data_IF_598867862792
#
_entry.id   IF_598867862792
#
_cell.length_a   1.000
_cell.length_b   1.000
_cell.length_c   1.000
_cell.angle_alpha   90.00
_cell.angle_beta   90.00
_cell.angle_gamma   90.00
#
_symmetry.space_group_name_H-M   'P 1'
#
loop_
_entity.id
_entity.type
_entity.pdbx_description
1 polymer ?
#
# COMPACT_ATOMS: atom_id res chain seq x y z
N UNK A 1 21.60 -2.17 1.65
CA UNK A 1 20.37 -2.01 2.16
C UNK A 1 19.65 -3.03 2.81
N UNK A 2 19.37 -2.90 4.00
CA UNK A 2 18.55 -4.20 5.15
C UNK A 2 16.98 -3.96 3.95
N UNK A 3 16.56 -5.59 3.37
CA UNK A 3 15.75 -5.54 3.19
C UNK A 3 14.29 -5.97 3.70
N UNK A 4 13.72 -5.53 3.71
CA UNK A 4 12.20 -5.00 4.15
C UNK A 4 10.82 -5.20 3.50
N UNK A 5 10.32 -6.58 4.07
CA UNK A 5 8.65 -6.45 2.85
C UNK A 5 7.33 -6.65 3.50
N UNK A 6 7.06 -6.06 2.69
CA UNK A 6 5.73 -5.83 2.86
C UNK A 6 4.99 -6.92 2.04
N UNK A 7 4.30 -7.81 3.04
CA UNK A 7 3.10 -8.77 2.68
C UNK A 7 1.88 -8.82 2.69
N UNK A 8 1.09 -9.16 1.28
CA UNK A 8 -0.11 -8.45 1.25
C UNK A 8 -0.63 -9.87 0.46
N UNK A 9 -2.42 -10.29 0.82
CA UNK A 9 -2.62 -11.29 0.36
C UNK A 9 -3.83 -10.75 -0.65
N UNK A 10 -3.73 -11.02 -1.75
CA UNK A 10 -4.16 -10.91 -3.18
C UNK A 10 -4.95 -12.09 -3.43
N UNK A 11 -5.97 -11.81 -4.26
CA UNK A 11 -7.58 -12.44 -5.33
C UNK A 11 -6.30 -13.53 -6.38
N UNK A 12 -7.25 -14.37 -6.65
CA UNK A 12 -6.39 -15.10 -7.79
C UNK A 12 -6.54 -14.29 -8.95
N UNK A 13 -7.08 -13.84 -9.21
CA UNK A 13 -7.03 -12.76 -10.72
C UNK A 13 -6.43 -12.15 -10.60
N UNK A 14 -5.92 -11.16 -9.15
CA UNK A 14 -5.24 -9.97 -9.42
C UNK A 14 -3.63 -10.61 -9.12
N UNK A 15 -3.24 -11.86 -8.64
CA UNK A 15 -2.62 -12.64 -8.67
C UNK A 15 -1.41 -12.83 -9.90
N UNK A 16 -2.55 -14.03 -10.41
CA UNK A 16 -2.09 -14.43 -12.19
C UNK A 16 -1.79 -13.09 -12.80
N UNK A 17 -2.25 -11.84 -12.78
CA UNK A 17 -1.98 -10.70 -13.68
C UNK A 17 -0.75 -9.98 -12.88
N UNK A 18 -0.10 -10.42 -11.87
CA UNK A 18 1.04 -9.80 -10.94
C UNK A 18 2.34 -10.77 -11.66
N UNK A 19 1.56 -12.04 -11.75
CA UNK A 19 2.76 -12.84 -11.97
C UNK A 19 3.01 -13.10 -13.74
N UNK A 20 2.17 -12.30 -14.74
CA UNK A 20 2.21 -12.58 -16.32
C UNK A 20 2.84 -10.99 -16.49
N UNK A 21 2.70 -10.33 -15.17
CA UNK A 21 3.68 -8.70 -15.43
C UNK A 21 2.55 -7.59 -16.22
N UNK A 22 1.65 -8.29 -16.03
CA UNK A 22 0.28 -7.13 -16.53
C UNK A 22 -0.34 -6.42 -15.41
N UNK A 23 -0.05 -6.97 -14.11
CA UNK A 23 -0.10 -5.57 -12.83
C UNK A 23 0.72 -5.79 -12.19
N UNK A 24 1.58 -4.04 -12.13
CA UNK A 24 1.87 -3.46 -11.60
C UNK A 24 2.06 -2.51 -10.52
N UNK A 25 0.92 -2.22 -9.86
CA UNK A 25 0.31 -1.87 -9.24
C UNK A 25 -0.86 -2.31 -8.17
N UNK A 26 -0.42 -2.24 -6.87
CA UNK A 26 -1.75 -2.82 -6.12
C UNK A 26 -1.95 -1.58 -5.20
N UNK A 27 -3.41 -2.02 -4.79
CA UNK A 27 -4.05 -0.73 -4.14
C UNK A 27 -4.50 -1.37 -2.95
N UNK A 28 -4.54 -0.28 -1.57
CA UNK A 28 -5.09 -0.74 -0.83
C UNK A 28 -6.14 0.63 -0.19
N UNK A 29 -7.07 0.38 0.45
CA UNK A 29 -7.66 1.43 1.10
C UNK A 29 -6.87 2.70 2.28
N UNK A 30 -7.50 3.37 1.93
CA UNK A 30 -7.22 4.43 2.98
C UNK A 30 -7.65 4.38 4.26
N UNK A 31 -7.43 3.59 5.05
CA UNK A 31 -8.02 2.97 6.47
C UNK A 31 -7.12 3.44 7.42
N UNK A 32 -7.24 3.38 8.89
CA UNK A 32 -6.37 3.08 9.89
C UNK A 32 -5.27 2.32 9.95
N UNK A 33 -6.10 0.93 9.27
CA UNK A 33 -4.71 -0.51 9.21
C UNK A 33 -3.57 0.23 8.39
N UNK A 34 -4.11 0.49 7.37
CA UNK A 34 -3.07 0.90 6.02
C UNK A 34 -2.83 2.14 6.42
N UNK A 35 -2.99 3.26 6.92
CA UNK A 35 -2.28 4.28 7.38
C UNK A 35 -1.03 4.02 8.73
N UNK A 36 -0.96 2.87 9.84
CA UNK A 36 -0.86 2.23 10.68
C UNK A 36 0.29 1.66 9.58
N UNK A 37 0.32 0.66 8.77
CA UNK A 37 1.20 0.09 8.44
C UNK A 37 2.05 0.49 8.06
N UNK A 38 1.54 1.05 6.74
CA UNK A 38 2.54 2.00 5.83
C UNK A 38 3.40 3.28 6.29
N UNK A 39 2.96 3.81 7.21
CA UNK A 39 3.68 5.25 7.26
C UNK A 39 4.61 4.68 9.26
N UNK A 40 5.80 5.70 9.29
CA UNK A 40 5.82 5.76 10.65
C UNK A 40 5.93 7.17 11.32
N UNK A 41 6.33 7.46 12.53
CA UNK A 41 6.20 8.62 12.93
C UNK A 41 7.80 9.08 12.39
N UNK A 42 7.98 10.56 12.08
CA UNK A 42 9.10 11.28 12.07
C UNK A 42 9.22 12.57 12.59
N UNK A 43 8.69 12.47 13.84
CA UNK A 43 8.82 13.09 14.78
C UNK A 43 8.33 12.71 16.14
N UNK A 44 8.90 13.65 17.35
CA UNK A 44 8.31 12.77 18.79
C UNK A 44 6.51 13.56 19.42
N UNK A 45 6.27 14.39 18.43
CA UNK A 45 5.06 15.14 18.59
C UNK A 45 3.74 14.60 17.47
N UNK A 46 4.03 14.20 16.63
CA UNK A 46 3.25 13.30 15.76
C UNK A 46 3.36 12.11 16.07
N UNK A 47 2.07 11.17 16.63
CA UNK A 47 2.25 9.40 16.67
C UNK A 47 1.14 8.91 15.50
N UNK A 48 1.52 8.45 14.49
CA UNK A 48 0.63 7.95 13.27
C UNK A 48 -0.30 6.88 13.87
N UNK A 49 0.34 6.23 14.73
CA UNK A 49 -0.73 4.72 15.39
C UNK A 49 -2.18 5.93 16.48
N UNK A 50 -1.90 6.92 16.94
CA UNK A 50 -2.91 7.47 17.42
C UNK A 50 -3.47 8.53 16.50
N UNK A 51 -3.04 8.91 14.95
CA UNK A 51 -3.84 9.68 14.46
C UNK A 51 -4.19 8.77 13.60
N UNK A 52 -4.06 7.40 13.17
CA UNK A 52 -4.95 6.90 11.67
C UNK A 52 -6.04 6.94 11.85
N UNK A 53 -7.10 6.70 12.54
CA UNK A 53 -8.29 7.28 12.01
C UNK A 53 -8.61 8.10 11.98
N UNK A 54 -7.76 9.19 12.11
CA UNK A 54 -8.18 10.95 11.81
C UNK A 54 -7.83 11.13 10.73
N UNK A 55 -6.53 10.47 10.57
CA UNK A 55 -5.38 10.54 8.82
C UNK A 55 -6.46 9.97 7.77
N UNK A 56 -7.33 8.85 7.74
CA UNK A 56 -7.50 7.72 7.27
C UNK A 56 -9.06 8.13 6.84
N UNK A 57 -9.53 8.99 7.59
CA UNK A 57 -10.94 10.07 7.74
C UNK A 57 -10.65 10.95 6.42
N UNK A 58 -9.40 11.66 6.37
CA UNK A 58 -9.33 13.03 6.17
C UNK A 58 -8.26 12.75 4.83
N UNK A 59 -8.57 12.46 3.87
CA UNK A 59 -7.29 12.23 2.78
C UNK A 59 -6.38 13.24 2.69
N UNK A 60 -7.32 14.86 2.49
CA UNK A 60 -6.37 15.96 2.19
C UNK A 60 -5.89 16.45 3.58
N UNK A 61 -5.90 15.32 4.92
CA UNK A 61 -5.28 15.69 5.67
C UNK A 61 -3.99 14.91 5.90
N UNK A 62 -3.76 13.63 5.55
CA UNK A 62 -2.96 12.57 5.41
C UNK A 62 -1.93 13.08 4.62
N UNK A 63 -2.17 13.81 3.21
CA UNK A 63 -1.05 13.98 2.43
C UNK A 63 -0.91 15.84 3.03
N UNK A 64 -1.61 16.88 3.71
CA UNK A 64 -0.79 17.41 4.44
C UNK A 64 0.43 16.94 5.59
N UNK A 65 0.15 15.90 5.97
CA UNK A 65 1.15 15.61 6.99
C UNK A 65 2.23 14.85 6.36
N UNK A 66 2.12 14.15 4.97
CA UNK A 66 3.53 13.71 4.44
C UNK A 66 4.33 14.74 3.67
N UNK A 67 3.05 15.58 2.93
CA UNK A 67 3.81 16.80 2.20
C UNK A 67 4.44 17.74 3.93
N UNK A 68 4.60 17.72 5.02
CA UNK A 68 5.21 19.05 5.63
C UNK A 68 5.78 17.64 6.43
N UNK A 69 6.15 16.59 6.06
CA UNK A 69 7.31 15.63 6.47
C UNK A 69 7.25 15.04 7.50
N UNK A 70 5.80 15.35 8.60
CA UNK A 70 5.85 15.11 9.51
C UNK A 70 5.37 12.92 10.00
N UNK A 71 4.97 13.01 9.16
CA UNK A 71 5.00 11.28 8.66
C UNK A 71 6.07 10.73 7.32
N UNK A 72 6.23 9.56 7.50
CA UNK A 72 6.95 9.16 6.19
C UNK A 72 6.82 7.74 6.39
N UNK A 73 6.88 7.29 5.19
CA UNK A 73 6.53 5.72 4.54
C UNK A 73 7.64 5.31 5.49
N UNK A 74 7.30 3.87 5.86
CA UNK A 74 8.23 3.02 6.28
C UNK A 74 9.11 2.18 5.26
N UNK A 75 10.42 1.91 5.61
CA UNK A 75 11.23 1.87 4.55
C UNK A 75 11.76 0.20 3.75
N UNK A 76 9.90 0.04 3.42
CA UNK A 76 9.68 -1.14 2.38
C UNK A 76 10.74 -0.88 1.59
N UNK A 77 11.26 -2.82 1.31
CA UNK A 77 11.73 -2.58 -0.35
C UNK A 77 11.27 -3.56 -1.39
N UNK A 78 10.43 -4.50 -0.98
CA UNK A 78 10.13 -5.44 -1.57
C UNK A 78 8.43 -5.72 -1.11
N UNK A 79 7.80 -6.73 -1.76
CA UNK A 79 6.34 -6.55 -1.59
C UNK A 79 5.97 -7.97 -1.31
N UNK A 80 5.29 -8.70 -1.04
CA UNK A 80 5.49 -10.16 -1.05
C UNK A 80 3.72 -10.52 -1.42
N UNK A 81 3.84 -10.68 -2.12
CA UNK A 81 2.19 -10.88 -3.35
C UNK A 81 1.83 -12.31 -2.70
N UNK A 82 0.59 -12.96 -1.52
CA UNK A 82 0.59 -13.97 -1.42
C UNK A 82 -0.91 -14.42 -1.59
N UNK A 83 -1.76 -15.53 -2.67
CA UNK A 83 -2.79 -16.06 -3.19
C UNK A 83 -3.54 -17.19 -1.68
N UNK A 84 -3.77 -16.67 -0.89
CA UNK A 84 -4.73 -17.42 0.35
C UNK A 84 -3.78 -16.81 1.40
N UNK A 85 -4.37 -18.23 2.43
CA UNK A 85 -3.87 -17.86 4.00
C UNK A 85 -3.17 -18.73 4.01
N UNK A 86 -3.24 -20.09 3.50
CA UNK A 86 -2.22 -21.30 3.87
C UNK A 86 -0.64 -21.25 3.92
N UNK A 87 0.14 -22.04 4.08
CA UNK A 87 1.72 -21.57 4.15
C UNK A 87 2.13 -22.13 2.89
N UNK A 88 1.48 -23.00 1.90
CA UNK A 88 1.73 -23.73 0.88
C UNK A 88 0.84 -22.77 -0.58
N UNK A 89 0.78 -21.75 -0.15
CA UNK A 89 0.03 -20.64 -1.09
C UNK A 89 0.95 -19.82 -2.32
N UNK A 90 0.70 -20.06 -3.32
CA UNK A 90 1.06 -19.56 -4.67
C UNK A 90 1.98 -18.11 -3.82
N UNK A 91 2.97 -18.01 -4.27
CA UNK A 91 3.69 -16.38 -3.84
C UNK A 91 4.62 -15.81 -4.76
N UNK A 92 4.58 -14.27 -4.91
CA UNK A 92 5.66 -13.72 -5.72
C UNK A 92 6.31 -12.79 -4.89
N UNK A 93 7.35 -12.45 -4.98
CA UNK A 93 8.15 -11.25 -4.03
C UNK A 93 8.35 -10.19 -5.45
N UNK A 94 7.98 -8.93 -5.42
CA UNK A 94 8.67 -7.87 -6.43
C UNK A 94 9.30 -6.87 -5.43
N UNK A 95 10.15 -6.11 -6.14
CA UNK A 95 11.05 -5.05 -5.15
C UNK A 95 9.89 -3.82 -6.16
N UNK A 96 9.69 -2.99 -4.67
CA UNK A 96 8.81 -2.07 -4.43
C UNK A 96 10.00 -0.42 -5.33
N UNK A 97 9.09 0.02 -6.46
CA UNK A 97 9.24 1.50 -6.84
C UNK A 97 8.87 2.43 -6.18
N UNK A 98 7.27 2.69 -5.74
CA UNK A 98 6.89 3.79 -4.68
C UNK A 98 5.56 3.23 -4.44
N UNK A 99 5.89 3.88 -3.29
CA UNK A 99 3.90 4.47 -2.48
C UNK A 99 3.88 5.12 -2.28
N UNK A 100 2.34 5.81 -2.94
CA UNK A 100 1.73 6.87 -3.30
C UNK A 100 0.33 6.85 -3.11
N UNK A 101 -0.25 7.98 -3.55
CA UNK A 101 -1.91 8.16 -2.90
C UNK A 101 -2.73 8.95 -4.63
N UNK A 102 -3.82 8.00 -4.64
CA UNK A 102 -4.20 8.33 -5.95
C UNK A 102 -5.50 7.23 -6.56
N UNK A 103 -5.98 7.49 -7.80
CA UNK A 103 -6.60 6.75 -8.26
C UNK A 103 -6.08 5.80 -9.22
N UNK A 104 -7.09 4.42 -8.86
CA UNK A 104 -6.52 2.92 -9.80
C UNK A 104 -6.47 3.00 -11.47
N UNK A 105 -5.48 2.29 -11.68
CA UNK A 105 -6.00 2.42 -13.16
C UNK A 105 -6.98 1.04 -13.64
N UNK A 106 -7.74 1.77 -14.65
CA UNK A 106 -8.64 0.57 -15.13
C UNK A 106 -7.96 -0.33 -15.90
N UNK A 107 -8.85 -1.67 -15.71
CA UNK A 107 -8.51 -3.21 -15.52
C UNK A 107 -7.16 -3.53 -14.65
N UNK A 108 -6.62 -3.04 -13.44
CA UNK A 108 -5.71 -3.52 -12.40
C UNK A 108 -6.47 -3.43 -11.21
N UNK A 109 -7.94 -2.98 -10.79
CA UNK A 109 -9.10 -3.30 -10.09
C UNK A 109 -10.36 -3.26 -10.73
N UNK A 110 -11.20 -3.74 -9.41
CA UNK A 110 -12.37 -3.67 -10.30
C UNK A 110 -13.09 -1.97 -10.36
N UNK A 111 -14.05 -1.88 -11.59
CA UNK A 111 -14.36 -0.49 -11.88
C UNK A 111 -14.81 0.36 -11.24
N UNK A 112 -15.27 -0.21 -9.82
CA UNK A 112 -16.27 0.42 -8.66
C UNK A 112 -15.41 1.45 -7.89
N UNK A 113 -13.96 0.79 -8.25
CA UNK A 113 -12.77 1.73 -7.50
C UNK A 113 -11.81 2.79 -7.99
N UNK A 114 -12.66 3.33 -9.50
CA UNK A 114 -11.82 4.11 -10.42
C UNK A 114 -12.14 5.84 -9.66
N UNK A 115 -13.31 5.99 -9.43
CA UNK A 115 -13.22 7.56 -8.66
C UNK A 115 -12.61 7.31 -7.10
N UNK A 116 -12.26 6.76 -6.64
CA UNK A 116 -11.94 6.98 -5.34
C UNK A 116 -10.18 6.86 -5.16
N UNK A 117 -9.70 7.63 -4.34
CA UNK A 117 -8.06 7.55 -3.75
C UNK A 117 -7.67 6.16 -3.11
N UNK A 118 -6.34 5.89 -3.34
CA UNK A 118 -6.30 4.18 -2.91
C UNK A 118 -4.42 4.80 -2.45
N UNK A 119 -4.21 3.69 -1.39
CA UNK A 119 -2.59 4.00 -1.23
C UNK A 119 -2.41 2.94 -2.74
N UNK A 120 -1.24 3.29 -3.58
CA UNK A 120 -0.76 2.93 -4.82
C UNK A 120 0.33 2.50 -4.49
N UNK A 121 0.46 0.63 -4.46
CA UNK A 121 1.98 0.46 -4.45
C UNK A 121 2.83 -0.04 -5.33
N UNK A 122 3.25 0.53 -6.45
CA UNK A 122 4.24 0.22 -7.72
C UNK A 122 5.29 -0.53 -7.02
N UNK A 123 5.58 -1.76 -8.00
CA UNK A 123 6.37 -2.50 -8.23
C UNK A 123 7.46 -3.37 -9.41
N UNK A 124 7.91 -3.93 -9.83
CA UNK A 124 8.97 -3.73 -11.00
C UNK A 124 8.21 -5.00 -11.17
#
# INVERSE_FOLDING_TARGET
>A
MKKKVLTLTVSKQWFDMIVAGEKKEEYREIKPYWVARLFQNNSNIVDVQSLASCLAGRTDLLKGYIDANRIVLKPYTHVLFINGYRKDCPRIEKEIDSITIGKPKKGLCPDKWLDTEFFIIKFK
#
